data_IF_608223563100
#
_entry.id   IF_608223563100
#
_cell.length_a   1.000
_cell.length_b   1.000
_cell.length_c   1.000
_cell.angle_alpha   90.00
_cell.angle_beta   90.00
_cell.angle_gamma   90.00
#
_symmetry.space_group_name_H-M   'P 1'
#
loop_
_entity.id
_entity.type
_entity.pdbx_description
1 polymer ?
#
# COMPACT_ATOMS: atom_id res chain seq x y z
N UNK A 1 -3.77 52.83 25.80
CA UNK A 1 -2.22 53.28 25.16
C UNK A 1 -1.98 52.38 24.06
N UNK A 2 -1.80 53.42 22.80
CA UNK A 2 -1.08 52.69 22.04
C UNK A 2 0.57 52.40 22.26
N UNK A 3 1.16 51.30 22.45
CA UNK A 3 2.84 51.18 23.25
C UNK A 3 3.32 52.18 21.67
N UNK A 4 4.18 52.84 21.90
CA UNK A 4 5.07 53.77 20.74
C UNK A 4 5.90 52.36 19.93
N UNK A 5 5.97 52.41 18.14
CA UNK A 5 6.61 51.25 18.08
C UNK A 5 8.17 52.59 17.64
N UNK A 6 8.63 51.34 16.90
CA UNK A 6 10.28 51.93 16.17
C UNK A 6 10.97 53.33 17.24
N UNK A 7 10.87 52.86 18.42
CA UNK A 7 11.95 53.60 19.43
C UNK A 7 13.58 53.54 19.29
N UNK A 8 13.71 52.63 18.50
CA UNK A 8 15.49 52.58 18.29
C UNK A 8 15.76 52.98 17.41
N UNK A 9 17.19 53.83 17.08
CA UNK A 9 17.75 54.05 15.61
C UNK A 9 18.63 53.44 15.36
N UNK A 10 19.08 53.20 13.77
CA UNK A 10 20.63 52.48 13.60
C UNK A 10 21.97 53.23 13.80
N UNK A 11 21.63 54.49 13.95
CA UNK A 11 22.69 55.31 14.30
C UNK A 11 22.60 55.07 16.11
N UNK A 12 22.06 54.81 16.78
CA UNK A 12 22.59 53.70 18.43
C UNK A 12 22.88 52.93 18.30
N UNK A 13 22.49 51.54 17.42
CA UNK A 13 23.04 50.59 17.33
C UNK A 13 24.43 51.11 17.01
N UNK A 14 24.45 51.27 16.34
CA UNK A 14 25.85 51.34 15.26
C UNK A 14 26.69 51.81 16.96
N UNK A 15 26.30 52.71 17.66
CA UNK A 15 27.05 53.46 18.65
C UNK A 15 27.51 52.41 19.95
N UNK A 16 26.62 51.25 20.18
CA UNK A 16 26.75 50.22 20.83
C UNK A 16 27.41 49.19 20.72
N UNK A 17 27.48 48.84 19.17
CA UNK A 17 27.38 47.53 18.19
C UNK A 17 29.08 46.95 18.74
N UNK A 18 29.63 46.04 19.53
CA UNK A 18 31.03 45.60 19.83
C UNK A 18 31.00 46.09 20.96
N UNK A 19 30.89 47.61 21.60
CA UNK A 19 31.12 47.90 23.19
C UNK A 19 31.01 46.79 24.19
N UNK A 20 31.21 46.36 24.99
CA UNK A 20 31.21 45.63 26.15
C UNK A 20 30.21 46.69 26.88
N UNK A 21 28.60 45.98 27.52
CA UNK A 21 27.63 46.73 28.69
C UNK A 21 28.32 46.33 29.90
N UNK A 22 27.95 47.38 30.73
CA UNK A 22 28.47 46.63 32.40
C UNK A 22 27.57 45.44 32.97
N UNK A 23 26.29 45.83 32.40
CA UNK A 23 25.37 44.92 32.59
C UNK A 23 24.27 44.31 31.46
N UNK A 24 23.71 43.28 31.05
CA UNK A 24 23.18 42.54 29.78
C UNK A 24 21.94 43.80 29.80
N UNK A 25 21.36 44.07 28.80
CA UNK A 25 20.53 45.25 29.12
C UNK A 25 19.47 44.98 27.44
N UNK A 26 17.87 45.38 28.10
CA UNK A 26 17.30 44.79 26.79
C UNK A 26 16.58 46.15 26.39
N UNK A 27 17.15 46.69 25.05
CA UNK A 27 16.64 47.88 24.62
C UNK A 27 15.23 47.80 23.68
N UNK A 28 14.28 48.26 24.04
CA UNK A 28 12.61 48.09 23.67
C UNK A 28 12.65 49.04 22.71
N UNK A 29 12.77 48.25 21.28
CA UNK A 29 12.14 48.80 19.83
C UNK A 29 10.75 49.30 19.88
N UNK A 30 9.91 48.70 20.45
CA UNK A 30 8.21 48.59 20.57
C UNK A 30 7.73 47.42 19.87
N UNK A 31 6.01 47.10 20.28
CA UNK A 31 5.81 45.71 18.86
C UNK A 31 6.40 44.98 19.60
N UNK A 32 6.75 44.36 20.94
CA UNK A 32 7.68 43.15 21.30
C UNK A 32 8.75 42.75 20.64
N UNK A 33 8.84 43.79 20.12
CA UNK A 33 10.88 43.62 19.83
C UNK A 33 11.22 44.49 20.68
N UNK A 34 12.54 43.88 20.73
CA UNK A 34 13.86 44.18 21.96
C UNK A 34 15.32 44.13 21.04
N UNK A 35 16.33 44.58 21.34
CA UNK A 35 17.81 44.05 21.97
C UNK A 35 18.36 43.93 22.55
N UNK A 36 18.80 42.55 22.73
CA UNK A 36 19.70 42.34 23.92
C UNK A 36 21.10 43.11 23.70
N UNK A 37 21.51 43.52 24.74
CA UNK A 37 22.98 44.33 24.73
C UNK A 37 23.96 43.54 25.55
N UNK A 38 24.50 42.72 25.14
CA UNK A 38 25.46 41.65 25.84
C UNK A 38 26.54 42.73 26.80
N UNK A 39 26.99 41.86 27.57
CA UNK A 39 28.64 42.43 28.48
C UNK A 39 29.51 41.90 27.50
N UNK A 40 29.48 40.70 26.60
CA UNK A 40 30.25 40.78 25.28
C UNK A 40 30.50 41.93 24.37
N UNK A 41 29.17 42.73 23.77
CA UNK A 41 29.46 43.82 22.98
C UNK A 41 28.26 43.37 21.98
N UNK A 42 27.94 41.87 22.09
CA UNK A 42 26.69 42.12 21.36
C UNK A 42 25.51 41.87 21.32
N UNK A 43 24.57 42.39 20.22
CA UNK A 43 23.57 43.24 19.73
C UNK A 43 22.50 41.84 19.59
N UNK A 44 21.68 41.30 20.14
CA UNK A 44 21.05 39.84 19.71
C UNK A 44 19.27 40.55 19.97
N UNK A 45 18.93 40.38 18.91
CA UNK A 45 17.30 40.60 18.42
C UNK A 45 16.45 40.05 18.87
N UNK A 46 15.24 40.13 19.89
CA UNK A 46 14.59 39.35 20.58
C UNK A 46 13.24 39.78 19.87
N UNK A 47 11.97 38.76 19.66
CA UNK A 47 10.44 39.10 19.83
C UNK A 47 10.03 38.17 21.05
N UNK A 48 9.42 39.21 21.79
CA UNK A 48 8.49 38.48 22.88
C UNK A 48 6.92 38.40 22.75
N UNK A 49 6.80 37.34 23.20
CA UNK A 49 5.06 36.95 22.63
C UNK A 49 4.47 35.86 23.68
N UNK A 50 3.24 35.74 24.29
CA UNK A 50 2.61 34.97 25.60
C UNK A 50 1.97 33.72 24.24
N UNK A 51 2.05 32.77 24.58
CA UNK A 51 1.51 31.69 24.08
C UNK A 51 0.38 31.08 24.61
N UNK A 52 -0.51 31.13 24.27
CA UNK A 52 -2.20 30.92 24.79
C UNK A 52 -3.11 32.22 25.22
N UNK A 53 -4.20 31.88 25.64
CA UNK A 53 -5.06 32.81 25.47
C UNK A 53 -5.68 33.64 27.10
N UNK A 54 -5.03 32.65 27.78
CA UNK A 54 -4.98 32.44 29.36
C UNK A 54 -4.21 33.40 30.31
N UNK A 55 -4.63 34.48 31.43
CA UNK A 55 -4.13 35.26 32.28
C UNK A 55 -2.64 34.77 32.54
N UNK A 56 -2.47 33.53 32.81
CA UNK A 56 -1.67 33.00 33.40
C UNK A 56 -0.43 32.81 32.13
N UNK A 57 -0.47 32.84 31.04
CA UNK A 57 0.50 32.41 30.07
C UNK A 57 1.88 33.17 30.44
N UNK A 58 2.68 32.54 30.18
CA UNK A 58 3.98 33.03 30.77
C UNK A 58 4.93 33.74 29.53
N UNK A 59 5.52 34.61 29.34
CA UNK A 59 6.02 35.43 27.90
C UNK A 59 7.07 34.65 27.61
N UNK A 60 7.20 34.18 26.51
CA UNK A 60 8.32 33.28 25.81
C UNK A 60 8.85 34.82 24.94
N UNK A 61 10.01 34.49 24.69
CA UNK A 61 11.02 35.25 23.82
C UNK A 61 11.55 34.22 22.72
N UNK A 62 11.97 34.69 21.23
CA UNK A 62 12.22 33.81 20.13
C UNK A 62 13.52 34.87 19.55
N UNK A 63 14.45 34.39 19.63
CA UNK A 63 15.98 35.08 18.76
C UNK A 63 15.86 35.11 17.55
N UNK A 64 15.65 36.53 17.25
CA UNK A 64 15.48 36.41 15.59
C UNK A 64 16.73 36.91 14.51
N UNK A 65 17.58 37.00 15.04
CA UNK A 65 19.27 37.23 14.69
C UNK A 65 20.18 38.35 15.78
N UNK A 66 21.29 38.50 15.32
CA UNK A 66 22.65 39.29 15.51
C UNK A 66 22.24 40.60 14.92
N UNK A 67 22.46 41.99 15.23
CA UNK A 67 23.18 43.10 14.77
C UNK A 67 24.62 42.92 14.24
N UNK A 68 24.67 43.35 13.40
CA UNK A 68 24.62 44.12 12.13
C UNK A 68 23.95 43.02 11.39
N UNK A 69 24.03 41.78 11.23
CA UNK A 69 23.67 40.82 10.14
C UNK A 69 21.92 40.92 10.00
N UNK A 70 21.29 41.10 10.74
CA UNK A 70 20.06 41.24 10.77
C UNK A 70 19.49 43.27 11.38
N UNK A 71 19.76 44.04 10.13
CA UNK A 71 19.84 45.12 10.39
C UNK A 71 18.32 45.28 10.98
N UNK A 72 18.20 46.71 11.62
CA UNK A 72 16.96 47.38 12.72
C UNK A 72 16.06 46.99 11.50
N UNK A 73 15.79 47.72 9.97
CA UNK A 73 14.45 47.23 9.44
C UNK A 73 14.15 45.77 9.68
N UNK A 74 15.27 45.01 8.91
CA UNK A 74 14.68 43.71 8.84
C UNK A 74 14.33 42.80 10.15
N UNK A 75 14.85 43.33 11.24
CA UNK A 75 14.60 42.91 12.33
C UNK A 75 12.82 43.30 12.74
N UNK A 76 12.35 44.45 12.68
CA UNK A 76 11.17 44.73 12.13
C UNK A 76 10.21 44.21 11.45
N UNK A 77 10.45 44.09 10.16
CA UNK A 77 9.94 43.06 9.24
C UNK A 77 9.22 41.62 10.03
N UNK A 78 10.60 41.20 10.42
CA UNK A 78 10.45 39.87 10.85
C UNK A 78 9.55 39.65 12.47
N UNK A 79 9.61 40.93 13.15
CA UNK A 79 8.76 41.35 14.22
C UNK A 79 7.29 41.48 14.09
N UNK A 80 6.86 41.87 12.62
CA UNK A 80 5.89 41.84 12.22
C UNK A 80 5.23 40.95 11.80
N UNK A 81 5.71 40.61 10.95
CA UNK A 81 5.55 39.04 10.92
C UNK A 81 5.21 37.84 12.03
N UNK A 82 5.89 37.90 12.93
CA UNK A 82 5.63 37.39 14.28
C UNK A 82 4.49 37.58 14.88
N UNK A 83 3.79 38.90 14.54
CA UNK A 83 2.67 39.36 15.01
C UNK A 83 1.87 38.76 14.21
N UNK A 84 1.59 39.01 12.89
CA UNK A 84 0.56 38.31 12.19
C UNK A 84 -0.04 36.97 12.55
N UNK A 85 1.54 36.05 12.38
CA UNK A 85 1.40 34.58 12.99
C UNK A 85 0.45 34.63 14.09
N UNK A 86 1.03 35.30 15.32
CA UNK A 86 -0.18 35.05 16.68
C UNK A 86 -1.36 35.72 16.54
N UNK A 87 -1.47 36.46 15.29
CA UNK A 87 -3.05 37.00 15.09
C UNK A 87 -4.14 35.80 14.66
N UNK A 88 -2.99 35.07 13.66
CA UNK A 88 -3.21 33.72 13.30
C UNK A 88 -3.42 32.75 13.84
N UNK A 89 -3.47 32.88 15.30
CA UNK A 89 -3.75 31.74 16.23
C UNK A 89 -2.05 31.30 15.70
N UNK A 90 -0.94 30.98 15.52
CA UNK A 90 -0.26 30.38 15.33
C UNK A 90 1.01 30.56 15.96
N UNK A 91 1.80 29.29 16.40
CA UNK A 91 2.94 29.68 17.37
C UNK A 91 4.11 29.78 16.55
N UNK A 92 4.57 31.54 16.76
CA UNK A 92 5.90 32.13 16.32
C UNK A 92 6.97 31.02 16.05
N UNK A 93 7.73 30.29 17.37
CA UNK A 93 8.60 29.79 17.18
C UNK A 93 8.35 28.33 16.34
N UNK A 94 7.69 27.84 16.31
CA UNK A 94 6.72 27.13 15.03
C UNK A 94 7.10 26.98 13.51
N UNK A 95 6.28 28.62 13.70
CA UNK A 95 6.65 28.97 12.00
C UNK A 95 8.04 29.18 11.51
N UNK A 96 8.94 30.31 12.50
CA UNK A 96 10.27 30.53 12.39
C UNK A 96 10.66 29.01 11.63
N UNK A 97 10.86 27.94 12.86
CA UNK A 97 11.66 26.95 12.83
C UNK A 97 11.29 26.27 11.42
N UNK A 98 9.92 26.25 11.09
CA UNK A 98 9.28 25.62 9.69
C UNK A 98 10.00 26.49 8.30
N UNK A 99 9.76 27.57 8.53
CA UNK A 99 10.67 28.53 7.49
C UNK A 99 12.02 28.44 7.55
N UNK A 100 12.50 28.25 8.40
CA UNK A 100 14.24 28.12 8.36
C UNK A 100 14.58 26.66 7.95
N UNK A 101 14.10 25.55 7.95
CA UNK A 101 14.33 24.34 7.84
C UNK A 101 13.88 24.18 5.98
N UNK A 102 13.11 24.87 5.67
CA UNK A 102 12.14 25.17 4.04
C UNK A 102 13.39 25.41 3.47
N UNK A 103 13.92 27.10 4.07
CA UNK A 103 14.91 27.51 3.31
C UNK A 103 16.20 26.77 3.02
N UNK A 104 17.04 26.22 4.28
CA UNK A 104 17.91 25.57 4.47
C UNK A 104 17.57 24.10 3.48
N UNK A 105 16.79 23.78 3.39
CA UNK A 105 16.70 22.14 2.48
C UNK A 105 14.69 21.96 2.20
N UNK A 106 15.06 22.51 1.14
CA UNK A 106 13.67 22.49 0.31
C UNK A 106 13.22 20.47 0.00
N UNK A 107 12.38 20.33 0.56
CA UNK A 107 12.13 18.61 0.57
C UNK A 107 11.81 18.70 -1.17
N UNK A 108 12.33 17.50 -1.77
CA UNK A 108 12.09 17.60 -3.14
C UNK A 108 10.49 16.44 -3.28
N UNK A 109 10.15 16.53 -4.37
CA UNK A 109 9.50 14.84 -4.99
C UNK A 109 10.03 14.10 -4.42
N UNK A 110 11.20 13.40 -4.54
CA UNK A 110 11.68 12.15 -4.39
C UNK A 110 11.75 11.87 -2.65
N UNK A 111 12.44 13.01 -1.96
CA UNK A 111 12.33 12.82 -0.69
C UNK A 111 10.81 12.64 0.34
N UNK A 112 10.07 13.31 -0.65
CA UNK A 112 8.31 13.06 -0.18
C UNK A 112 8.30 11.71 -0.84
N UNK A 113 8.28 11.10 -1.37
CA UNK A 113 7.84 9.62 -1.96
C UNK A 113 8.77 8.65 -1.15
N UNK A 114 10.45 9.18 -0.82
CA UNK A 114 10.99 7.66 0.13
C UNK A 114 10.63 7.88 1.18
N UNK A 115 10.34 9.19 2.06
CA UNK A 115 9.76 9.36 3.31
C UNK A 115 8.64 8.59 3.37
N UNK A 116 7.92 8.22 2.58
CA UNK A 116 6.79 7.90 2.43
C UNK A 116 6.41 6.07 2.76
N UNK A 117 7.82 5.74 1.68
CA UNK A 117 8.15 4.34 1.56
C UNK A 117 8.48 3.72 2.72
N UNK A 118 9.79 4.39 2.95
CA UNK A 118 10.71 3.90 4.48
C UNK A 118 9.89 3.89 5.86
N UNK A 119 9.04 4.89 6.03
CA UNK A 119 8.38 5.16 7.30
C UNK A 119 7.19 4.80 7.38
N UNK A 120 6.32 4.16 6.24
CA UNK A 120 5.16 4.05 6.34
C UNK A 120 5.19 2.09 5.40
N UNK A 121 5.65 2.61 4.14
CA UNK A 121 5.30 1.37 3.41
C UNK A 121 6.40 0.26 3.57
N UNK A 122 7.70 0.13 4.19
CA UNK A 122 8.25 -0.98 4.54
C UNK A 122 7.59 -1.52 5.15
N UNK A 123 7.35 -1.30 6.57
CA UNK A 123 6.66 -1.78 7.84
C UNK A 123 4.81 -2.54 7.59
N UNK A 124 4.48 -1.75 6.98
CA UNK A 124 3.12 -2.23 6.40
C UNK A 124 2.53 -2.47 5.26
N UNK A 125 3.20 -3.32 4.18
CA UNK A 125 2.89 -3.42 2.98
C UNK A 125 4.07 -5.09 2.51
N UNK A 126 3.31 -6.09 1.84
CA UNK A 126 4.45 -6.77 1.47
C UNK A 126 5.11 -6.22 -0.24
N UNK A 127 4.60 -5.44 -0.71
CA UNK A 127 4.71 -4.94 -1.88
C UNK A 127 5.58 -3.49 -2.31
N UNK A 128 6.53 -3.25 -0.74
CA UNK A 128 7.20 -2.35 -0.85
C UNK A 128 8.45 -2.62 -1.90
N UNK A 129 9.17 -3.59 -2.24
CA UNK A 129 9.83 -3.77 -3.00
C UNK A 129 9.78 -2.70 -4.39
N UNK A 130 8.25 -3.78 -5.20
CA UNK A 130 7.82 -3.26 -6.32
C UNK A 130 7.58 -1.87 -6.17
N UNK A 131 6.54 -1.42 -5.52
CA UNK A 131 6.18 -0.33 -5.39
C UNK A 131 7.50 0.66 -5.57
N UNK A 132 7.91 0.22 -4.78
CA UNK A 132 9.61 1.54 -4.77
C UNK A 132 10.05 1.77 -5.70
N UNK A 133 10.38 0.31 -6.20
CA UNK A 133 10.82 0.17 -8.53
C UNK A 133 9.91 1.11 -8.83
N UNK A 134 8.51 0.78 -9.07
CA UNK A 134 7.65 1.75 -10.03
C UNK A 134 7.97 3.08 -9.61
N UNK A 135 7.80 3.72 -8.14
CA UNK A 135 7.69 4.82 -7.78
C UNK A 135 9.22 5.52 -8.47
N UNK A 136 10.54 5.15 -8.02
CA UNK A 136 11.92 5.28 -8.86
C UNK A 136 11.33 5.23 -10.22
N UNK A 137 11.02 4.62 -10.74
CA UNK A 137 11.50 4.08 -12.82
C UNK A 137 10.46 5.50 -13.23
N UNK A 138 9.02 5.40 -12.28
CA UNK A 138 7.76 6.25 -13.39
C UNK A 138 7.83 7.63 -12.97
N UNK A 139 8.38 8.19 -11.86
CA UNK A 139 8.57 9.63 -11.26
C UNK A 139 9.44 10.07 -10.53
N UNK A 140 10.19 8.94 -9.69
CA UNK A 140 11.46 9.74 -9.14
C UNK A 140 12.65 10.10 -9.94
N UNK A 141 12.90 9.46 -11.29
CA UNK A 141 13.91 9.39 -12.28
C UNK A 141 13.85 10.20 -12.59
N UNK A 142 12.28 10.91 -13.04
CA UNK A 142 11.96 12.06 -14.05
C UNK A 142 12.05 13.78 -13.40
N UNK A 143 10.98 13.45 -11.99
CA UNK A 143 11.09 14.86 -10.99
C UNK A 143 11.35 14.98 -9.79
N UNK A 144 12.09 13.90 -9.26
CA UNK A 144 12.59 13.58 -7.62
C UNK A 144 13.41 14.54 -7.35
N UNK A 145 14.03 15.28 -8.06
CA UNK A 145 14.77 15.97 -8.04
C UNK A 145 14.23 17.62 -7.82
N UNK A 146 12.93 17.42 -8.03
CA UNK A 146 12.20 18.89 -8.55
C UNK A 146 11.75 19.34 -6.58
N UNK A 147 11.94 20.55 -6.17
CA UNK A 147 11.64 20.75 -4.94
C UNK A 147 9.87 20.77 -4.96
N UNK A 148 9.40 19.89 -4.11
CA UNK A 148 7.84 19.96 -4.10
C UNK A 148 6.86 20.76 -4.09
N UNK A 149 7.67 22.14 -3.81
CA UNK A 149 6.07 23.28 -3.62
C UNK A 149 6.50 24.22 -4.88
N UNK A 150 7.46 23.39 -5.77
CA UNK A 150 7.34 24.48 -6.95
C UNK A 150 6.96 22.80 -8.29
N UNK A 151 6.61 22.17 -7.86
CA UNK A 151 6.30 20.73 -8.82
C UNK A 151 4.77 21.17 -9.17
N UNK A 152 4.48 21.79 -10.01
CA UNK A 152 3.30 21.85 -10.30
C UNK A 152 2.43 20.31 -10.91
N UNK A 153 1.21 20.39 -11.45
CA UNK A 153 0.58 19.45 -12.09
C UNK A 153 1.02 19.11 -13.12
N UNK A 154 1.34 20.11 -14.00
CA UNK A 154 1.97 19.49 -14.83
C UNK A 154 2.94 18.67 -15.53
N UNK A 155 4.03 19.09 -14.75
CA UNK A 155 4.59 18.03 -14.15
C UNK A 155 4.12 16.48 -13.73
N UNK A 156 3.70 16.60 -13.03
CA UNK A 156 3.07 15.05 -12.24
C UNK A 156 2.37 14.48 -13.74
N UNK A 157 1.86 14.98 -14.20
CA UNK A 157 0.77 14.60 -15.89
C UNK A 157 1.86 13.67 -16.63
N UNK A 158 3.19 14.81 -17.42
CA UNK A 158 3.85 14.62 -17.89
C UNK A 158 4.22 13.46 -17.33
N UNK A 159 4.82 12.70 -16.32
CA UNK A 159 5.19 11.59 -16.11
C UNK A 159 3.71 10.26 -16.10
N UNK A 160 2.96 10.79 -16.01
CA UNK A 160 1.64 9.87 -15.61
C UNK A 160 1.24 9.27 -17.28
N UNK A 161 1.15 10.38 -17.92
CA UNK A 161 0.76 10.21 -19.82
C UNK A 161 2.08 9.35 -20.38
N UNK A 162 3.24 9.70 -20.16
CA UNK A 162 4.20 8.72 -20.65
C UNK A 162 4.39 7.26 -19.90
N UNK A 163 3.55 6.97 -18.71
CA UNK A 163 3.16 5.70 -18.31
C UNK A 163 1.56 5.18 -18.89
N UNK A 164 1.08 5.77 -19.03
CA UNK A 164 -0.42 5.78 -19.40
C UNK A 164 0.15 5.10 -21.04
N UNK A 165 0.57 5.63 -21.79
CA UNK A 165 1.06 5.55 -23.38
C UNK A 165 1.34 3.77 -23.55
N UNK A 166 1.92 3.07 -22.23
CA UNK A 166 2.10 1.86 -22.23
C UNK A 166 1.48 1.01 -21.58
N UNK A 167 0.66 1.17 -20.78
CA UNK A 167 0.37 0.61 -19.47
C UNK A 167 -0.59 1.45 -18.70
N UNK A 168 -1.83 2.00 -19.40
CA UNK A 168 -3.04 2.42 -17.88
C UNK A 168 -3.24 2.39 -17.23
N UNK A 169 -3.05 1.21 -16.86
CA UNK A 169 -3.27 1.18 -15.43
C UNK A 169 -2.25 0.91 -14.75
N UNK A 170 -0.91 0.71 -15.04
CA UNK A 170 -0.39 1.07 -14.12
C UNK A 170 0.05 2.56 -13.61
N UNK A 171 -0.06 3.51 -14.60
CA UNK A 171 -0.26 5.08 -14.49
C UNK A 171 -1.43 5.42 -13.43
N UNK A 172 -2.57 4.60 -13.31
CA UNK A 172 -4.00 4.78 -12.30
C UNK A 172 -2.87 4.84 -10.62
N UNK A 173 -2.52 3.46 -10.60
CA UNK A 173 -1.73 3.29 -9.73
C UNK A 173 -0.43 3.60 -9.38
N UNK A 174 0.12 4.47 -9.96
CA UNK A 174 1.66 5.25 -9.58
C UNK A 174 0.66 6.74 -9.03
N UNK A 175 -0.41 7.46 -10.02
CA UNK A 175 -1.00 8.22 -9.33
C UNK A 175 -1.67 8.20 -8.35
N UNK A 176 -2.27 6.78 -7.49
CA UNK A 176 -2.46 6.43 -6.48
C UNK A 176 -1.59 6.13 -5.59
N UNK A 177 -0.66 5.79 -5.87
CA UNK A 177 0.72 5.66 -4.50
C UNK A 177 1.10 7.24 -4.05
N UNK A 178 1.33 8.48 -5.49
CA UNK A 178 1.66 9.46 -4.67
C UNK A 178 0.96 10.07 -4.38
N UNK A 179 -0.56 10.48 -4.69
CA UNK A 179 -1.28 10.88 -3.74
C UNK A 179 -1.55 10.52 -2.26
N UNK A 180 -1.13 9.11 -1.93
CA UNK A 180 -1.08 8.12 -0.58
C UNK A 180 0.35 8.95 -0.10
N UNK A 181 1.09 8.86 -0.99
CA UNK A 181 2.14 8.96 -0.22
C UNK A 181 2.38 10.94 0.05
N UNK A 182 1.89 12.24 -0.32
CA UNK A 182 1.26 13.20 -0.56
C UNK A 182 1.07 13.70 0.64
N UNK A 183 -0.36 12.76 1.07
CA UNK A 183 -1.73 12.91 1.68
C UNK A 183 -0.30 12.54 3.28
N UNK A 184 0.35 11.08 3.48
CA UNK A 184 1.03 11.07 4.28
C UNK A 184 1.87 12.10 5.22
N UNK A 185 2.74 12.69 3.72
CA UNK A 185 3.45 13.85 4.39
C UNK A 185 2.64 14.61 4.67
N UNK A 186 1.89 15.61 4.34
CA UNK A 186 0.69 16.29 4.75
C UNK A 186 0.31 16.20 6.60
N UNK A 187 -0.15 14.72 6.66
CA UNK A 187 -0.13 14.54 8.19
C UNK A 187 0.84 14.61 9.21
N UNK A 188 1.98 14.22 8.01
CA UNK A 188 2.95 14.40 9.24
C UNK A 188 3.78 15.69 9.28
N UNK A 189 3.20 16.42 8.36
CA UNK A 189 4.03 17.81 8.59
C UNK A 189 4.99 17.78 7.75
N UNK A 190 5.62 16.73 7.39
CA UNK A 190 6.67 16.97 6.56
C UNK A 190 6.97 17.43 5.29
N UNK A 191 5.91 17.27 4.76
CA UNK A 191 5.64 18.67 3.26
C UNK A 191 4.35 18.56 3.09
N UNK A 192 4.01 20.24 2.33
CA UNK A 192 2.80 20.36 1.80
C UNK A 192 2.51 20.14 0.37
N UNK A 193 1.89 19.62 0.03
CA UNK A 193 1.48 19.78 -1.20
C UNK A 193 -0.25 19.12 -1.80
N UNK A 194 -0.71 19.44 -2.30
CA UNK A 194 -2.29 18.80 -2.62
C UNK A 194 -2.36 18.72 -3.84
N UNK A 195 -1.53 19.23 -4.63
CA UNK A 195 -1.20 19.22 -6.23
C UNK A 195 -2.19 17.98 -6.58
N UNK A 196 -2.15 16.88 -6.49
CA UNK A 196 -2.88 15.61 -6.79
C UNK A 196 -4.07 15.30 -6.49
N UNK A 197 -4.83 16.00 -5.50
CA UNK A 197 -5.46 15.91 -4.44
C UNK A 197 -7.00 15.80 -5.57
N UNK A 198 -7.25 16.54 -6.57
CA UNK A 198 -8.35 16.39 -7.32
C UNK A 198 -8.46 15.28 -8.88
N UNK A 199 -7.33 14.79 -8.50
CA UNK A 199 -7.03 14.03 -10.11
C UNK A 199 -7.58 12.90 -9.20
N UNK A 200 -8.38 12.00 -10.68
CA UNK A 200 -9.07 10.57 -10.69
C UNK A 200 -8.01 9.75 -11.43
N UNK A 201 -8.26 8.64 -11.15
CA UNK A 201 -7.57 7.50 -11.93
C UNK A 201 -7.84 7.30 -13.32
N UNK A 202 -9.40 8.00 -13.61
CA UNK A 202 -9.84 8.07 -15.52
C UNK A 202 -8.89 9.45 -15.60
N UNK A 203 -8.35 10.52 -15.04
CA UNK A 203 -7.54 11.40 -15.93
C UNK A 203 -6.58 10.73 -15.97
N UNK A 204 -5.94 10.19 -15.83
CA UNK A 204 -4.19 9.64 -16.01
C UNK A 204 -4.24 8.11 -16.18
N UNK A 205 -5.32 7.84 -16.39
CA UNK A 205 -5.19 6.09 -16.59
C UNK A 205 -6.58 5.08 -16.77
N UNK A 206 -6.15 3.65 -16.39
CA UNK A 206 -7.61 3.15 -16.29
C UNK A 206 -7.52 2.42 -14.97
N UNK A 207 -8.22 2.25 -14.45
CA UNK A 207 -8.82 0.83 -13.19
C UNK A 207 -8.33 -0.61 -13.71
N UNK A 208 -7.98 -1.41 -13.79
CA UNK A 208 -7.90 -2.94 -13.89
C UNK A 208 -8.99 -3.46 -14.16
N UNK A 209 -9.44 -4.28 -14.93
CA UNK A 209 -10.53 -4.13 -15.52
C UNK A 209 -10.81 -5.64 -14.49
N UNK A 210 -12.01 -5.61 -14.32
CA UNK A 210 -12.36 -6.73 -13.52
C UNK A 210 -12.92 -8.02 -14.41
N UNK A 211 -11.90 -9.56 -14.07
CA UNK A 211 -11.90 -10.45 -15.37
C UNK A 211 -13.30 -10.98 -14.96
N UNK A 212 -14.34 -11.29 -15.59
CA UNK A 212 -15.27 -12.14 -15.37
C UNK A 212 -15.22 -13.44 -16.07
N UNK A 213 -13.84 -14.30 -16.29
CA UNK A 213 -13.73 -15.23 -16.89
C UNK A 213 -13.69 -16.43 -16.04
N UNK A 214 -15.05 -17.51 -16.61
CA UNK A 214 -15.14 -18.50 -15.87
C UNK A 214 -15.03 -19.90 -17.20
N UNK A 215 -14.47 -20.81 -16.52
CA UNK A 215 -14.20 -21.87 -17.67
C UNK A 215 -15.19 -22.67 -17.67
N UNK A 216 -15.64 -23.23 -19.04
CA UNK A 216 -17.02 -23.94 -19.23
C UNK A 216 -16.81 -25.13 -18.68
N UNK A 217 -18.06 -25.97 -18.85
CA UNK A 217 -17.99 -27.41 -18.59
C UNK A 217 -16.63 -28.30 -19.76
N UNK A 218 -16.97 -27.64 -20.69
CA UNK A 218 -16.00 -28.32 -21.94
C UNK A 218 -14.28 -28.24 -21.95
N UNK A 219 -14.10 -26.91 -20.97
CA UNK A 219 -12.93 -26.42 -21.06
C UNK A 219 -12.49 -26.64 -19.40
N UNK A 220 -13.59 -27.06 -18.37
CA UNK A 220 -12.88 -27.83 -17.61
C UNK A 220 -12.16 -29.36 -17.21
N UNK A 221 -13.14 -29.79 -18.52
CA UNK A 221 -13.07 -31.44 -18.71
C UNK A 221 -11.74 -31.63 -19.35
N UNK A 222 -11.80 -30.75 -20.20
CA UNK A 222 -10.00 -30.91 -21.78
C UNK A 222 -9.02 -30.58 -20.76
N UNK A 223 -9.37 -29.74 -19.44
CA UNK A 223 -8.03 -28.97 -18.76
C UNK A 223 -7.46 -30.49 -17.73
N UNK A 224 -8.85 -31.01 -17.55
CA UNK A 224 -8.41 -32.15 -16.13
C UNK A 224 -7.66 -33.66 -17.44
N UNK A 225 -8.53 -33.80 -18.44
CA UNK A 225 -7.93 -34.50 -19.41
C UNK A 225 -6.30 -34.35 -19.47
N UNK A 226 -6.37 -33.09 -19.77
CA UNK A 226 -4.82 -32.54 -20.09
C UNK A 226 -3.84 -32.59 -19.13
N UNK A 227 -4.20 -33.03 -17.91
CA UNK A 227 -3.48 -32.64 -16.43
C UNK A 227 -3.16 -34.55 -16.61
N UNK A 228 -4.06 -35.34 -17.03
CA UNK A 228 -3.63 -36.79 -16.87
C UNK A 228 -2.81 -37.18 -17.83
N UNK A 229 -2.55 -36.44 -19.19
CA UNK A 229 -2.21 -37.26 -20.47
C UNK A 229 -0.60 -36.22 -20.24
N UNK A 230 -0.23 -35.32 -18.98
CA UNK A 230 1.05 -35.15 -18.91
C UNK A 230 1.35 -33.86 -19.92
N UNK A 231 0.68 -32.95 -20.45
CA UNK A 231 0.89 -31.95 -21.12
C UNK A 231 1.68 -30.75 -20.63
N UNK A 232 1.34 -30.67 -19.17
CA UNK A 232 2.18 -29.63 -18.62
C UNK A 232 3.21 -30.59 -17.72
N UNK A 233 4.17 -29.22 -16.97
CA UNK A 233 5.33 -30.49 -15.94
C UNK A 233 4.58 -30.61 -14.90
N UNK A 234 5.48 -31.10 -14.17
CA UNK A 234 4.79 -32.22 -13.02
C UNK A 234 4.25 -30.83 -11.90
N UNK A 235 5.24 -30.39 -11.40
CA UNK A 235 4.65 -29.31 -10.60
C UNK A 235 3.11 -28.42 -10.93
N UNK A 236 2.80 -28.42 -12.47
CA UNK A 236 2.16 -27.33 -12.41
C UNK A 236 0.90 -28.01 -12.55
N UNK A 237 1.21 -29.40 -13.27
CA UNK A 237 0.42 -30.95 -13.07
C UNK A 237 -0.47 -30.86 -11.67
N UNK A 238 0.63 -30.83 -10.64
CA UNK A 238 -0.29 -30.73 -9.56
C UNK A 238 -0.94 -29.36 -8.60
N UNK A 239 0.03 -28.47 -9.29
CA UNK A 239 -0.59 -26.84 -8.90
C UNK A 239 -1.90 -27.17 -9.41
N UNK A 240 -2.20 -26.95 -11.15
CA UNK A 240 -3.52 -26.61 -11.18
C UNK A 240 -4.23 -27.66 -11.04
N UNK A 241 -4.03 -29.30 -10.87
CA UNK A 241 -5.03 -30.32 -10.11
C UNK A 241 -5.34 -29.37 -8.57
N UNK A 242 -4.51 -28.78 -7.80
CA UNK A 242 -4.74 -28.75 -6.39
C UNK A 242 -5.86 -27.95 -6.36
N UNK A 243 -5.43 -26.24 -7.54
CA UNK A 243 -6.07 -25.30 -7.58
C UNK A 243 -7.87 -25.72 -8.04
N UNK A 244 -7.91 -26.19 -8.91
CA UNK A 244 -9.84 -27.02 -9.24
C UNK A 244 -10.20 -27.74 -8.32
N UNK A 245 -9.48 -28.64 -7.29
CA UNK A 245 -10.30 -28.76 -6.18
C UNK A 245 -10.09 -28.64 -5.35
N UNK A 246 -9.62 -27.38 -4.90
CA UNK A 246 -9.65 -26.69 -3.51
C UNK A 246 -10.49 -25.04 -3.73
N UNK A 247 -10.42 -24.67 -5.13
CA UNK A 247 -10.28 -23.45 -5.33
C UNK A 247 -9.47 -22.26 -4.48
N UNK A 248 -7.70 -22.91 -4.35
CA UNK A 248 -6.95 -21.67 -3.50
C UNK A 248 -6.33 -20.95 -4.27
N UNK A 249 -5.41 -19.70 -3.67
CA UNK A 249 -4.75 -19.43 -4.18
C UNK A 249 -3.87 -19.82 -4.65
N UNK A 250 -2.87 -19.17 -5.63
CA UNK A 250 -1.59 -20.04 -6.08
C UNK A 250 -0.64 -19.72 -5.21
N UNK A 251 -0.72 -18.42 -3.81
CA UNK A 251 0.54 -18.23 -3.30
C UNK A 251 0.10 -20.06 -2.43
N UNK A 252 -1.04 -19.72 -1.72
CA UNK A 252 -1.66 -20.95 -0.60
C UNK A 252 -0.90 -22.27 -1.09
N UNK A 253 -0.94 -23.18 -2.36
CA UNK A 253 -0.21 -23.75 -2.52
C UNK A 253 0.99 -24.05 -3.32
N UNK A 254 1.75 -22.69 -3.67
CA UNK A 254 3.30 -22.69 -4.25
C UNK A 254 3.94 -22.76 -2.88
N UNK A 255 3.42 -22.44 -1.77
CA UNK A 255 4.07 -22.47 -0.59
C UNK A 255 3.42 -24.09 0.35
N UNK A 256 2.55 -24.21 0.47
CA UNK A 256 2.28 -25.74 0.68
C UNK A 256 3.09 -26.24 1.12
N UNK A 257 3.25 -26.12 2.60
CA UNK A 257 4.37 -27.86 3.60
C UNK A 257 3.57 -28.97 3.76
N UNK A 258 4.49 -29.81 3.30
CA UNK A 258 3.85 -31.46 3.89
C UNK A 258 2.88 -31.40 5.25
N UNK A 259 3.56 -30.37 6.34
CA UNK A 259 3.19 -30.30 7.53
C UNK A 259 1.48 -29.46 7.64
N UNK A 260 0.85 -29.26 6.62
CA UNK A 260 -0.10 -28.36 6.85
C UNK A 260 -1.34 -29.42 6.33
N UNK A 261 -0.57 -30.32 6.00
CA UNK A 261 -1.76 -31.21 5.61
C UNK A 261 -1.78 -33.09 6.66
N UNK A 262 -3.00 -32.88 7.40
CA UNK A 262 -3.28 -34.08 8.11
C UNK A 262 -4.25 -35.03 7.57
N UNK A 263 -3.53 -36.05 7.47
CA UNK A 263 -4.58 -36.91 6.69
C UNK A 263 -5.08 -38.60 7.42
N UNK A 264 -5.40 -37.84 9.16
CA UNK A 264 -5.94 -38.23 9.84
C UNK A 264 -7.31 -37.39 10.52
N UNK A 265 -7.09 -36.46 10.30
CA UNK A 265 -8.28 -35.56 10.34
C UNK A 265 -8.62 -35.06 8.98
N UNK A 266 -8.11 -35.61 7.88
CA UNK A 266 -8.27 -35.74 6.61
C UNK A 266 -8.49 -33.81 6.35
N UNK A 267 -7.34 -32.53 6.60
CA UNK A 267 -7.97 -31.73 6.91
C UNK A 267 -6.51 -31.14 6.42
N UNK A 268 -7.18 -30.03 5.53
CA UNK A 268 -5.69 -29.15 4.44
C UNK A 268 -5.59 -28.10 5.60
N UNK A 269 -4.87 -27.69 6.25
CA UNK A 269 -4.53 -26.03 7.33
C UNK A 269 -3.78 -25.14 6.73
N UNK A 270 -3.99 -24.18 5.74
CA UNK A 270 -3.32 -22.78 5.11
C UNK A 270 -3.04 -22.72 6.39
N UNK A 271 -1.24 -21.85 6.68
CA UNK A 271 -1.37 -20.71 8.18
C UNK A 271 -1.49 -19.57 7.76
N UNK A 272 -1.77 -18.42 8.42
CA UNK A 272 -1.55 -17.29 8.26
C UNK A 272 -0.78 -16.84 7.28
N UNK A 273 0.43 -17.45 7.79
CA UNK A 273 2.12 -16.63 7.07
C UNK A 273 1.59 -17.04 5.00
N UNK A 274 1.15 -17.88 4.78
CA UNK A 274 0.93 -18.50 3.47
C UNK A 274 -0.03 -17.93 2.92
N UNK A 275 -0.96 -17.22 3.85
CA UNK A 275 -2.79 -16.72 3.60
C UNK A 275 -2.70 -15.10 3.28
N UNK A 276 -3.47 -14.70 1.91
CA UNK A 276 -3.00 -13.41 1.33
C UNK A 276 -4.00 -12.55 2.43
N UNK A 277 -5.04 -12.82 3.33
CA UNK A 277 -5.66 -12.79 3.96
C UNK A 277 -5.02 -12.68 5.78
N UNK A 278 -4.36 -12.96 5.93
CA UNK A 278 -3.78 -13.26 7.49
C UNK A 278 -3.99 -14.13 8.12
N UNK A 279 -5.20 -15.14 7.61
CA UNK A 279 -5.95 -15.80 8.83
C UNK A 279 -5.81 -16.97 7.94
N UNK A 280 -5.54 -18.58 9.06
CA UNK A 280 -5.84 -19.36 8.63
C UNK A 280 -7.15 -19.99 7.77
N UNK A 281 -6.57 -20.49 6.63
CA UNK A 281 -7.82 -21.58 5.90
C UNK A 281 -7.59 -22.80 6.58
N UNK A 282 -8.82 -23.31 6.37
CA UNK A 282 -9.36 -24.78 6.57
C UNK A 282 -10.22 -25.68 5.93
N UNK A 283 -9.75 -26.55 4.46
CA UNK A 283 -9.89 -27.41 3.89
C UNK A 283 -10.33 -28.81 4.01
N UNK A 284 -11.27 -29.61 4.08
CA UNK A 284 -11.42 -31.05 4.45
C UNK A 284 -10.77 -31.24 2.88
N UNK A 285 -10.18 -32.66 2.91
CA UNK A 285 -9.23 -33.09 1.85
C UNK A 285 -10.49 -34.02 1.79
N UNK A 286 -11.30 -34.05 0.19
CA UNK A 286 -12.04 -35.47 -0.32
C UNK A 286 -11.29 -36.69 -0.53
N UNK A 287 -11.68 -37.81 -0.09
CA UNK A 287 -11.26 -38.95 -0.46
C UNK A 287 -11.23 -39.23 -1.74
N UNK A 288 -11.48 -38.22 -3.26
CA UNK A 288 -11.12 -38.97 -4.59
C UNK A 288 -9.65 -37.94 -4.26
N UNK A 289 -9.17 -37.08 -4.30
CA UNK A 289 -7.50 -36.66 -3.94
C UNK A 289 -7.18 -37.14 -3.34
N UNK A 290 -7.26 -37.47 -1.93
CA UNK A 290 -6.34 -38.48 -1.21
C UNK A 290 -4.72 -39.31 -1.60
N UNK A 291 -5.00 -40.30 -3.03
CA UNK A 291 -4.35 -40.83 -3.21
C UNK A 291 -3.15 -39.83 -3.95
N UNK A 292 -3.24 -38.74 -4.71
CA UNK A 292 -2.85 -38.02 -5.47
C UNK A 292 -1.65 -37.31 -4.53
N UNK A 293 -2.52 -36.56 -3.49
CA UNK A 293 -1.74 -35.59 -2.59
C UNK A 293 -0.94 -36.88 -1.51
N UNK A 294 -1.13 -37.84 -1.39
CA UNK A 294 -0.35 -38.97 -0.45
C UNK A 294 0.89 -39.17 -1.36
N UNK A 295 0.52 -39.28 -2.95
CA UNK A 295 1.50 -39.62 -3.89
C UNK A 295 2.94 -38.25 -3.65
N UNK A 296 2.17 -36.91 -3.55
CA UNK A 296 2.98 -36.00 -3.90
C UNK A 296 3.80 -35.50 -3.01
N UNK A 297 3.25 -36.22 -1.43
CA UNK A 297 4.16 -35.66 0.05
C UNK A 297 5.45 -37.03 -0.06
N UNK A 298 5.24 -38.38 -0.45
CA UNK A 298 5.96 -39.29 -0.49
C UNK A 298 7.39 -38.93 -1.90
N UNK A 299 7.01 -38.43 -2.59
CA UNK A 299 7.57 -37.40 -3.80
C UNK A 299 8.82 -36.61 -3.67
N UNK A 300 7.91 -35.61 -2.64
CA UNK A 300 8.33 -34.64 -2.16
C UNK A 300 8.93 -34.14 -0.45
N UNK A 301 8.94 -35.49 0.35
CA UNK A 301 9.12 -35.41 1.35
C UNK A 301 10.19 -34.66 1.85
N UNK A 302 11.66 -35.05 0.97
CA UNK A 302 12.77 -34.50 1.34
C UNK A 302 12.93 -33.25 1.27
N UNK A 303 12.05 -32.41 0.52
CA UNK A 303 12.17 -30.69 0.45
C UNK A 303 11.08 -30.38 1.77
N UNK A 304 10.05 -31.06 2.15
CA UNK A 304 9.15 -30.47 3.08
C UNK A 304 7.88 -29.86 2.46
N UNK A 305 8.28 -29.31 1.39
CA UNK A 305 7.06 -28.80 0.68
C UNK A 305 6.20 -29.36 -0.48
N UNK A 306 5.27 -29.41 -0.40
CA UNK A 306 3.90 -30.44 -1.21
C UNK A 306 4.32 -30.28 -2.85
N UNK A 307 4.53 -29.72 -3.23
CA UNK A 307 5.07 -29.29 -5.01
C UNK A 307 6.37 -29.14 -5.02
N UNK A 308 7.19 -29.94 -3.99
CA UNK A 308 8.76 -30.33 -4.12
C UNK A 308 9.61 -29.04 -4.26
N UNK A 309 9.32 -27.44 -4.55
CA UNK A 309 10.15 -26.60 -4.69
C UNK A 309 8.72 -25.35 -4.16
N UNK A 310 9.43 -23.88 -4.00
CA UNK A 310 8.75 -22.59 -3.92
C UNK A 310 9.32 -22.03 -5.32
N UNK A 311 8.80 -22.44 -5.85
CA UNK A 311 8.34 -21.21 -7.26
C UNK A 311 7.89 -20.09 -7.59
N UNK A 312 8.70 -19.19 -8.52
CA UNK A 312 8.51 -17.71 -7.70
C UNK A 312 6.85 -17.30 -8.34
N UNK A 313 6.62 -16.35 -7.79
CA UNK A 313 5.56 -15.73 -8.09
C UNK A 313 5.08 -15.52 -9.54
N UNK A 314 6.01 -14.43 -9.99
CA UNK A 314 6.29 -14.49 -11.34
C UNK A 314 6.36 -15.32 -12.49
N UNK A 315 6.97 -16.37 -12.39
CA UNK A 315 7.38 -18.13 -12.95
C UNK A 315 6.18 -18.28 -12.65
N UNK A 316 5.22 -18.27 -11.93
CA UNK A 316 3.96 -19.07 -11.62
C UNK A 316 2.72 -18.36 -12.60
N UNK A 317 2.32 -16.96 -12.70
CA UNK A 317 1.78 -16.16 -13.22
C UNK A 317 1.94 -16.03 -14.68
N UNK A 318 3.09 -16.06 -15.39
CA UNK A 318 3.82 -16.05 -16.31
C UNK A 318 3.37 -17.42 -17.37
N UNK A 319 3.81 -18.41 -16.15
CA UNK A 319 3.05 -20.24 -16.98
C UNK A 319 1.23 -20.04 -16.92
N UNK A 320 0.72 -20.03 -15.88
CA UNK A 320 -0.93 -19.77 -15.68
C UNK A 320 -1.27 -19.28 -16.79
N UNK A 321 -0.46 -18.33 -17.21
CA UNK A 321 -1.35 -16.86 -18.68
C UNK A 321 -0.77 -17.47 -19.71
N UNK A 322 -0.28 -18.52 -19.72
CA UNK A 322 0.12 -19.47 -21.29
C UNK A 322 -0.36 -20.25 -21.14
N UNK A 323 -0.84 -21.04 -20.05
CA UNK A 323 -1.45 -22.53 -20.30
C UNK A 323 -2.82 -22.80 -21.23
N UNK A 324 -3.60 -21.68 -20.85
CA UNK A 324 -5.20 -21.75 -22.30
C UNK A 324 -4.28 -22.41 -23.82
N UNK A 325 -3.65 -21.52 -24.11
CA UNK A 325 -2.52 -21.92 -25.43
C UNK A 325 -2.66 -23.37 -26.10
N UNK A 326 -1.59 -24.09 -25.24
CA UNK A 326 -1.49 -25.34 -25.22
C UNK A 326 -2.88 -26.48 -25.47
N UNK A 327 -4.29 -25.49 -24.44
CA UNK A 327 -5.24 -26.24 -25.40
C UNK A 327 -5.80 -25.61 -26.40
N UNK A 328 -5.58 -24.78 -27.06
CA UNK A 328 -6.75 -23.77 -27.73
C UNK A 328 -7.81 -23.13 -27.23
N UNK A 329 -7.61 -22.95 -25.90
CA UNK A 329 -8.67 -22.08 -25.07
C UNK A 329 -8.49 -21.01 -25.61
N UNK A 330 -9.96 -19.92 -25.29
CA UNK A 330 -9.88 -18.32 -25.02
C UNK A 330 -9.62 -18.21 -23.61
N UNK A 331 -8.43 -16.91 -23.88
CA UNK A 331 -7.83 -16.42 -22.63
C UNK A 331 -8.41 -16.77 -21.44
N UNK A 332 -7.45 -17.40 -20.21
CA UNK A 332 -7.52 -17.21 -18.69
C UNK A 332 -6.59 -17.61 -18.03
N UNK A 333 -6.58 -17.11 -16.90
CA UNK A 333 -5.82 -17.32 -16.03
C UNK A 333 -5.79 -18.33 -14.71
N UNK A 334 -4.55 -18.74 -13.91
CA UNK A 334 -4.85 -19.34 -13.03
C UNK A 334 -5.76 -19.09 -11.83
N UNK A 335 -6.21 -17.75 -11.73
CA UNK A 335 -7.21 -17.04 -10.99
C UNK A 335 -8.47 -16.92 -11.29
N UNK A 336 -8.83 -17.58 -12.63
CA UNK A 336 -9.78 -17.90 -13.48
C UNK A 336 -10.28 -19.26 -13.18
N UNK A 337 -9.29 -20.07 -12.71
CA UNK A 337 -9.55 -21.51 -12.09
C UNK A 337 -10.77 -21.21 -10.70
N UNK A 338 -9.94 -20.35 -10.38
CA UNK A 338 -10.34 -20.47 -8.67
C UNK A 338 -12.04 -19.35 -9.06
N UNK A 339 -12.32 -18.61 -9.95
CA UNK A 339 -13.92 -18.45 -10.13
C UNK A 339 -14.75 -19.28 -10.86
N UNK A 340 -13.84 -20.11 -11.10
CA UNK A 340 -14.53 -21.40 -12.23
C UNK A 340 -15.35 -22.07 -10.74
N UNK A 341 -14.13 -22.50 -9.90
CA UNK A 341 -14.39 -23.19 -8.60
C UNK A 341 -15.82 -22.41 -8.22
N UNK A 342 -15.72 -21.22 -7.76
CA UNK A 342 -16.72 -20.30 -6.91
C UNK A 342 -17.73 -20.40 -7.74
N UNK A 343 -18.17 -20.18 -9.19
CA UNK A 343 -19.32 -19.76 -9.59
C UNK A 343 -19.89 -21.47 -9.66
N UNK A 344 -19.21 -22.60 -10.34
CA UNK A 344 -19.69 -23.86 -10.09
C UNK A 344 -20.33 -24.42 -8.78
N UNK A 345 -19.42 -24.05 -7.51
CA UNK A 345 -20.30 -24.79 -6.17
C UNK A 345 -21.64 -23.70 -5.69
N UNK A 346 -21.52 -22.78 -6.54
CA UNK A 346 -22.82 -22.16 -6.06
C UNK A 346 -23.84 -22.35 -7.45
N UNK A 347 -23.55 -22.78 -8.60
CA UNK A 347 -24.61 -23.07 -9.37
C UNK A 347 -24.65 -25.16 -9.05
N UNK A 348 -24.06 -25.93 -8.10
CA UNK A 348 -24.51 -27.35 -7.22
C UNK A 348 -25.52 -26.62 -6.33
N UNK A 349 -25.76 -25.47 -5.86
CA UNK A 349 -26.70 -25.49 -4.92
C UNK A 349 -25.99 -25.04 -3.22
N UNK A 350 -24.26 -24.91 -3.28
CA UNK A 350 -23.74 -24.80 -2.49
C UNK A 350 -24.17 -23.72 -1.40
N UNK A 351 -24.11 -23.56 -0.18
CA UNK A 351 -24.78 -22.20 0.25
C UNK A 351 -23.14 -21.03 -0.05
N UNK A 352 -23.61 -19.85 -0.67
CA UNK A 352 -22.10 -18.75 -0.54
C UNK A 352 -21.13 -18.52 0.65
N UNK A 353 -21.86 -18.67 1.74
CA UNK A 353 -21.40 -18.61 2.99
C UNK A 353 -19.77 -20.19 3.26
N UNK A 354 -20.26 -20.57 2.26
CA UNK A 354 -19.46 -22.19 2.68
C UNK A 354 -18.19 -21.89 1.58
N UNK A 355 -18.90 -21.37 0.18
CA UNK A 355 -17.78 -21.31 -0.76
C UNK A 355 -16.85 -20.21 -0.68
N UNK A 356 -17.51 -18.96 -0.03
CA UNK A 356 -16.37 -17.86 0.87
C UNK A 356 -15.54 -18.46 1.56
N UNK A 357 -15.63 -18.92 3.11
CA UNK A 357 -15.15 -19.85 3.80
C UNK A 357 -14.06 -20.56 2.82
N UNK A 358 -14.34 -21.73 1.85
CA UNK A 358 -13.38 -22.70 1.04
C UNK A 358 -12.41 -21.81 0.71
N UNK A 359 -13.03 -20.89 0.14
CA UNK A 359 -12.16 -19.81 -0.57
C UNK A 359 -10.96 -18.71 -0.20
N UNK A 360 -10.90 -18.72 1.29
CA UNK A 360 -10.61 -18.09 2.60
C UNK A 360 -11.06 -16.52 2.27
N UNK A 361 -12.26 -15.96 2.18
CA UNK A 361 -12.50 -14.49 1.86
C UNK A 361 -12.63 -14.66 3.68
N UNK A 362 -12.31 -13.04 4.06
CA UNK A 362 -12.72 -13.00 5.44
C UNK A 362 -14.29 -12.17 5.41
N UNK A 363 -15.72 -12.78 6.07
CA UNK A 363 -16.80 -12.28 6.17
C UNK A 363 -16.20 -10.60 6.50
N UNK A 364 -17.62 -10.04 5.78
CA UNK A 364 -17.56 -8.75 6.57
C UNK A 364 -18.31 -8.24 7.83
N UNK A 365 -17.80 -7.05 8.58
CA UNK A 365 -18.38 -6.48 9.79
C UNK A 365 -18.03 -7.37 10.77
N UNK A 366 -19.15 -7.18 11.10
CA UNK A 366 -19.40 -7.69 12.58
C UNK A 366 -19.80 -9.60 12.78
N UNK A 367 -19.94 -10.08 11.79
CA UNK A 367 -19.77 -11.54 11.58
C UNK A 367 -18.72 -12.01 11.90
N UNK A 368 -17.60 -11.43 11.73
CA UNK A 368 -15.94 -11.58 11.70
C UNK A 368 -15.69 -11.77 13.33
N UNK A 369 -16.16 -11.18 13.86
CA UNK A 369 -16.07 -11.19 15.25
C UNK A 369 -16.88 -12.14 16.36
N UNK A 370 -17.95 -12.51 15.86
CA UNK A 370 -18.72 -13.45 16.74
C UNK A 370 -18.93 -15.37 16.21
N UNK A 371 -18.30 -14.87 14.90
CA UNK A 371 -18.54 -16.35 14.10
C UNK A 371 -16.86 -16.86 13.98
N UNK A 372 -16.85 -17.73 14.85
CA UNK A 372 -15.50 -18.69 14.84
C UNK A 372 -15.94 -20.24 13.93
N UNK A 373 -16.50 -20.19 13.83
CA UNK A 373 -17.16 -21.46 13.43
C UNK A 373 -16.10 -21.99 12.04
N UNK A 374 -15.75 -23.31 11.82
CA UNK A 374 -15.05 -23.79 10.71
C UNK A 374 -15.82 -24.09 9.92
N UNK A 375 -17.00 -24.83 9.91
CA UNK A 375 -17.81 -25.13 8.80
C UNK A 375 -17.52 -26.51 8.24
N UNK A 376 -16.37 -27.44 9.15
CA UNK A 376 -15.83 -28.94 8.03
C UNK A 376 -16.73 -29.51 7.62
N UNK A 377 -18.25 -29.88 8.22
CA UNK A 377 -18.95 -30.98 6.94
C UNK A 377 -19.73 -30.12 6.25
N UNK A 378 -20.06 -29.30 6.23
CA UNK A 378 -20.35 -28.10 5.41
C UNK A 378 -19.75 -28.08 4.14
N UNK A 379 -18.03 -27.57 4.72
CA UNK A 379 -16.99 -27.55 3.61
C UNK A 379 -16.99 -28.78 2.70
N UNK A 380 -17.10 -30.25 3.35
CA UNK A 380 -16.35 -31.47 3.35
C UNK A 380 -17.71 -31.92 2.21
N UNK A 381 -19.15 -32.03 2.40
CA UNK A 381 -20.05 -32.24 1.57
C UNK A 381 -19.64 -31.23 0.47
N UNK A 382 -19.79 -29.93 0.22
CA UNK A 382 -19.06 -28.76 -0.84
C UNK A 382 -18.26 -29.42 -1.85
N UNK A 383 -17.30 -30.21 -1.31
CA UNK A 383 -15.50 -31.08 -1.63
C UNK A 383 -15.85 -31.93 -2.28
N UNK A 384 -17.04 -32.70 -1.24
CA UNK A 384 -17.00 -34.35 -2.23
C UNK A 384 -17.86 -33.71 -3.35
N UNK A 385 -19.40 -33.49 -3.56
CA UNK A 385 -20.24 -33.09 -4.79
C UNK A 385 -18.98 -32.27 -5.62
N UNK A 386 -18.33 -31.71 -5.71
CA UNK A 386 -17.40 -31.19 -6.41
C UNK A 386 -16.62 -31.58 -7.36
N UNK A 387 -16.16 -32.72 -6.17
CA UNK A 387 -14.43 -33.44 -6.81
C UNK A 387 -15.65 -34.85 -7.67
N UNK A 388 -17.08 -35.27 -7.33
CA UNK A 388 -18.22 -36.00 -7.94
C UNK A 388 -17.91 -35.23 -9.29
N UNK A 389 -18.58 -34.11 -9.50
CA UNK A 389 -18.78 -33.39 -10.58
C UNK A 389 -17.87 -33.06 -11.21
N UNK A 390 -15.98 -32.55 -10.62
CA UNK A 390 -14.98 -33.00 -11.56
C UNK A 390 -14.75 -34.29 -12.39
N UNK A 391 -14.76 -35.64 -11.73
CA UNK A 391 -15.15 -37.15 -12.65
C UNK A 391 -16.20 -37.06 -13.32
N UNK A 392 -17.34 -36.48 -13.21
CA UNK A 392 -17.99 -36.77 -14.51
C UNK A 392 -17.70 -35.52 -15.58
N UNK A 393 -17.06 -34.54 -15.56
CA UNK A 393 -16.37 -33.62 -16.57
C UNK A 393 -15.11 -34.24 -17.06
N UNK A 394 -14.60 -34.92 -16.37
CA UNK A 394 -13.32 -35.78 -16.86
C UNK A 394 -13.44 -37.10 -17.56
N UNK A 395 -14.34 -37.07 -17.32
CA UNK A 395 -15.24 -38.74 -17.95
C UNK A 395 -14.56 -39.85 -17.66
N UNK A 396 -13.82 -39.86 -16.26
CA UNK A 396 -13.59 -40.89 -15.08
C UNK A 396 -14.30 -41.66 -14.58
N UNK A 397 -16.00 -41.02 -14.42
CA UNK A 397 -17.26 -41.44 -13.79
C UNK A 397 -17.23 -43.02 -14.90
N UNK A 398 -17.62 -44.15 -13.94
CA UNK A 398 -17.97 -45.33 -14.35
C UNK A 398 -19.37 -45.23 -15.17
N UNK A 399 -20.55 -44.65 -14.48
CA UNK A 399 -21.70 -44.74 -14.81
C UNK A 399 -22.61 -43.92 -15.50
N UNK A 400 -22.15 -42.62 -15.74
CA UNK A 400 -22.53 -41.11 -16.31
C UNK A 400 -22.41 -40.83 -17.88
N UNK A 401 -23.55 -41.56 -18.51
CA UNK A 401 -23.33 -40.85 -20.06
C UNK A 401 -24.00 -39.08 -20.08
N UNK A 402 -22.68 -38.24 -20.55
CA UNK A 402 -23.36 -37.13 -20.94
C UNK A 402 -24.40 -36.95 -21.58
N UNK A 403 -26.06 -36.59 -21.64
CA UNK A 403 -26.55 -36.52 -22.82
C UNK A 403 -26.34 -35.17 -23.49
N UNK A 404 -26.47 -34.75 -24.85
CA UNK A 404 -26.12 -34.00 -25.53
C UNK A 404 -27.43 -33.07 -25.02
N UNK A 405 -26.77 -31.60 -24.23
CA UNK A 405 -27.75 -30.48 -24.04
C UNK A 405 -28.50 -30.05 -25.81
N UNK A 406 -29.79 -30.27 -25.26
CA UNK A 406 -30.98 -29.89 -26.76
C UNK A 406 -30.71 -28.18 -26.65
N UNK A 407 -29.93 -28.04 -27.76
CA UNK A 407 -29.99 -26.35 -28.23
C UNK A 407 -31.28 -26.19 -28.17
N UNK A 408 -32.08 -25.19 -26.98
CA UNK A 408 -33.26 -24.55 -27.23
C UNK A 408 -33.08 -23.40 -28.18
N UNK A 409 -33.61 -23.56 -29.00
CA UNK A 409 -34.00 -22.10 -30.40
C UNK A 409 -34.40 -21.03 -29.82
#
# INVERSE_FOLDING_TARGET
>A
MSRALNKLSDTQLRKINGTPAQKTAFLNDGGNLSVRHSTSGLLTWYFTYRAGTGRGARPEQIKLGNYPDLSLKAAREKAAQCRAWLAEGKNPRHEMNYTVQKALKPVTVGDALTYWLESYVKENRVDYAALKKRLNNHVIQHIGAMPLDKCELRHWLACFDQVAKRTPVTAGFVLQACKQALKFCRRRRYAISNVLDDLNVADVGKKPDISERVLSNKELGELLQALDKKIFSPYYVALIRLLIVFGARTVELRLSEIGEWDFTEMLWTVPKEHSKTKVAIFRPIPEAILPFVTQLVEQNRHTGLLLGEAKQEASVSQYGRLAHRRLNHPHWSLHDIRRTFTTMLNDLGVDPHVVEQLTGHQMPGMQRVYNHSRYLDAKRNALDMWTERLGILAGTHENVTTLPVARRK
#
